data_IF_550474767616
#
_entry.id   IF_550474767616
#
_cell.length_a   1.000
_cell.length_b   1.000
_cell.length_c   1.000
_cell.angle_alpha   90.00
_cell.angle_beta   90.00
_cell.angle_gamma   90.00
#
_symmetry.space_group_name_H-M   'P 1'
#
loop_
_entity.id
_entity.type
_entity.pdbx_description
1 polymer ?
#
# COMPACT_ATOMS: atom_id res chain seq x y z
N UNK A 1 20.77 13.13 -12.01
CA UNK A 1 20.69 11.99 -11.20
C UNK A 1 19.59 11.32 -11.28
N UNK A 2 20.56 9.48 -11.23
CA UNK A 2 18.84 8.35 -11.38
C UNK A 2 18.19 8.70 -10.60
N UNK A 3 17.17 8.51 -11.23
CA UNK A 3 15.83 8.87 -10.40
C UNK A 3 15.33 7.45 -9.52
N UNK A 4 15.87 6.86 -8.61
CA UNK A 4 15.64 6.11 -7.96
C UNK A 4 14.78 5.69 -7.01
N UNK A 5 13.92 4.37 -7.46
CA UNK A 5 12.39 4.65 -6.60
C UNK A 5 12.28 3.33 -5.46
N UNK A 6 12.25 3.47 -4.30
CA UNK A 6 11.93 2.43 -3.72
C UNK A 6 10.06 2.08 -3.87
N UNK A 7 10.62 0.28 -3.73
CA UNK A 7 8.78 -0.77 -3.60
C UNK A 7 8.95 -1.71 -2.83
N UNK A 8 8.06 -1.83 -2.36
CA UNK A 8 7.84 -3.41 -1.55
C UNK A 8 8.29 -4.29 -2.66
N UNK A 9 8.98 -5.81 -1.96
CA UNK A 9 8.89 -6.73 -2.90
C UNK A 9 8.34 -8.00 -2.61
N UNK A 10 7.69 -7.71 -1.68
CA UNK A 10 6.27 -8.26 -1.72
C UNK A 10 5.42 -8.99 -2.92
N UNK A 11 4.93 -9.89 -3.40
CA UNK A 11 4.13 -9.76 -4.81
C UNK A 11 3.03 -9.00 -5.18
N UNK A 12 2.10 -8.64 -3.84
CA UNK A 12 0.80 -8.01 -4.28
C UNK A 12 1.59 -6.46 -3.72
N UNK A 13 2.11 -5.89 -2.91
CA UNK A 13 1.86 -4.96 -2.73
C UNK A 13 3.40 -4.14 -4.22
N UNK A 14 4.28 -4.76 -4.65
CA UNK A 14 4.65 -4.56 -5.75
C UNK A 14 3.88 -4.61 -6.76
N UNK A 15 2.60 -5.41 -7.14
CA UNK A 15 1.86 -5.39 -7.75
C UNK A 15 0.86 -3.59 -7.93
N UNK A 16 0.64 -3.48 -7.01
CA UNK A 16 0.21 -2.38 -6.17
C UNK A 16 0.55 -1.27 -6.55
N UNK A 17 2.12 -1.37 -6.30
CA UNK A 17 2.84 -0.34 -6.42
C UNK A 17 2.87 0.25 -7.80
N UNK A 18 3.09 -0.70 -8.97
CA UNK A 18 3.39 -0.74 -10.36
C UNK A 18 1.79 -0.36 -10.86
N UNK A 19 0.62 -0.36 -10.30
CA UNK A 19 -0.08 0.28 -10.56
C UNK A 19 -0.42 1.44 -10.31
N UNK A 20 -0.26 1.84 -9.15
CA UNK A 20 -0.48 3.17 -8.79
C UNK A 20 0.90 3.91 -9.45
N UNK A 21 1.87 3.32 -9.83
CA UNK A 21 2.37 4.77 -10.80
C UNK A 21 1.98 4.40 -12.14
N UNK A 22 1.44 3.22 -12.83
CA UNK A 22 0.52 3.81 -13.93
C UNK A 22 -0.48 4.62 -14.07
N UNK A 23 -1.22 4.08 -12.64
CA UNK A 23 -2.16 4.88 -12.49
C UNK A 23 -2.12 6.80 -13.05
N UNK A 24 -0.67 7.34 -12.30
CA UNK A 24 -0.19 8.91 -12.29
C UNK A 24 1.04 9.08 -13.40
N UNK A 25 0.23 7.63 -14.42
CA UNK A 25 1.16 8.41 -16.03
C UNK A 25 2.82 8.13 -15.91
N UNK A 26 3.27 7.44 -14.99
CA UNK A 26 4.57 7.77 -14.37
C UNK A 26 5.52 6.24 -15.45
N UNK A 27 4.63 5.13 -15.35
CA UNK A 27 5.57 3.74 -16.08
C UNK A 27 3.84 3.81 -17.13
N UNK A 28 4.00 2.86 -18.20
CA UNK A 28 2.91 1.83 -18.82
C UNK A 28 3.05 0.32 -18.81
N UNK A 29 2.31 -0.50 -17.97
CA UNK A 29 2.33 -1.73 -17.78
C UNK A 29 1.93 -2.74 -19.23
N UNK A 30 2.05 -3.87 -19.38
CA UNK A 30 1.15 -4.46 -20.61
C UNK A 30 0.05 -4.46 -20.03
N UNK A 31 -0.86 -5.30 -20.95
CA UNK A 31 -2.18 -5.25 -21.04
C UNK A 31 -2.51 -6.35 -20.44
N UNK A 32 -3.57 -6.88 -19.54
CA UNK A 32 -3.85 -7.81 -18.63
C UNK A 32 -2.95 -8.71 -17.86
N UNK A 33 -1.86 -7.82 -17.15
CA UNK A 33 -1.49 -8.05 -16.15
C UNK A 33 -1.97 -8.25 -14.76
N UNK A 34 -3.03 -7.76 -14.87
CA UNK A 34 -4.33 -8.14 -13.57
C UNK A 34 -3.48 -7.33 -12.21
N UNK A 35 -3.88 -7.50 -11.49
CA UNK A 35 -3.29 -7.25 -9.78
C UNK A 35 -2.03 -7.66 -9.55
N UNK A 36 -1.13 -8.60 -10.07
CA UNK A 36 0.08 -9.00 -9.25
C UNK A 36 1.28 -8.37 -10.55
N UNK A 37 1.43 -7.14 -11.27
CA UNK A 37 2.07 -7.15 -12.28
C UNK A 37 3.74 -7.00 -11.62
N UNK A 38 5.05 -7.11 -12.14
CA UNK A 38 6.19 -7.06 -12.51
C UNK A 38 6.81 -5.86 -12.50
N UNK A 39 8.05 -5.82 -12.61
CA UNK A 39 9.08 -4.98 -13.24
C UNK A 39 8.77 -5.17 -14.35
N UNK A 40 8.89 -6.45 -15.05
CA UNK A 40 9.25 -6.99 -16.27
C UNK A 40 7.80 -6.79 -17.18
N UNK A 41 7.05 -6.39 -16.56
CA UNK A 41 5.66 -5.89 -17.54
C UNK A 41 5.70 -4.19 -17.54
N UNK A 42 6.73 -4.02 -17.30
CA UNK A 42 6.77 -2.08 -17.82
C UNK A 42 7.48 -2.18 -19.39
N UNK A 43 6.53 -1.40 -20.58
CA UNK A 43 6.41 -1.66 -21.39
C UNK A 43 7.07 0.01 -21.70
N UNK A 44 6.73 0.93 -21.26
CA UNK A 44 7.29 2.17 -21.26
C UNK A 44 7.44 2.94 -20.23
N UNK A 45 8.74 3.78 -20.05
CA UNK A 45 9.05 4.27 -18.79
C UNK A 45 9.99 5.60 -19.27
N UNK A 46 9.65 6.76 -19.68
CA UNK A 46 9.48 7.82 -20.38
C UNK A 46 10.60 8.87 -19.68
N UNK A 47 10.80 8.51 -17.87
CA UNK A 47 11.23 8.79 -16.97
C UNK A 47 12.48 8.26 -16.39
N UNK A 48 12.89 7.13 -17.07
CA UNK A 48 14.03 5.70 -17.00
C UNK A 48 14.07 5.92 -15.21
N UNK A 49 12.87 5.67 -14.80
CA UNK A 49 12.59 5.70 -13.09
C UNK A 49 13.66 4.01 -13.04
N UNK A 50 14.27 4.16 -11.94
CA UNK A 50 15.06 2.60 -11.37
C UNK A 50 14.22 2.30 -10.21
N UNK A 51 13.33 1.15 -10.06
CA UNK A 51 12.81 0.95 -9.44
C UNK A 51 13.55 0.08 -8.62
N UNK A 52 13.51 0.17 -7.53
CA UNK A 52 14.17 -1.22 -6.43
C UNK A 52 13.46 -1.32 -5.77
N UNK A 53 13.10 -2.74 -5.92
CA UNK A 53 12.39 -3.49 -4.66
C UNK A 53 13.01 -3.98 -3.20
N UNK A 54 12.62 -3.34 -2.12
CA UNK A 54 12.55 -3.55 -0.88
C UNK A 54 12.02 -4.23 0.15
N UNK A 55 12.51 -5.15 1.12
CA UNK A 55 11.13 -5.50 1.97
C UNK A 55 10.53 -3.79 2.76
N UNK A 56 9.53 -4.26 2.95
CA UNK A 56 8.51 -3.48 3.10
C UNK A 56 8.55 -2.69 4.52
N UNK A 57 9.31 -3.09 5.59
CA UNK A 57 9.58 -2.14 6.89
C UNK A 57 11.00 -1.48 6.96
N UNK A 58 11.45 -2.05 5.30
CA UNK A 58 12.88 -1.28 5.53
C UNK A 58 12.72 0.31 4.63
N UNK A 59 11.57 0.21 3.80
CA UNK A 59 11.09 1.83 2.82
C UNK A 59 11.07 2.91 3.91
N UNK A 60 10.70 3.27 4.94
CA UNK A 60 10.72 4.37 5.79
C UNK A 60 12.11 4.71 6.12
N UNK A 61 13.21 3.80 6.15
CA UNK A 61 14.83 4.67 6.42
C UNK A 61 15.11 4.68 5.09
N UNK A 62 14.65 3.89 3.51
CA UNK A 62 15.14 4.23 2.37
C UNK A 62 15.46 5.67 2.11
N UNK A 63 14.43 6.59 2.95
CA UNK A 63 13.71 7.94 2.83
C UNK A 63 15.38 9.01 2.90
N UNK A 64 15.95 8.22 3.83
CA UNK A 64 16.99 9.10 4.92
C UNK A 64 18.62 8.94 3.76
N UNK A 65 18.23 8.10 2.44
CA UNK A 65 19.42 7.89 1.20
C UNK A 65 18.75 8.73 0.33
N UNK A 66 20.19 10.18 0.29
CA UNK A 66 19.69 10.86 -0.89
C UNK A 66 19.86 10.51 -2.11
N UNK A 67 20.30 9.61 -2.38
CA UNK A 67 20.32 8.89 -3.78
C UNK A 67 18.68 8.17 -4.27
N UNK A 68 18.13 8.27 -3.16
CA UNK A 68 16.33 7.93 -3.33
C UNK A 68 15.40 9.47 -3.30
N UNK A 69 14.95 9.31 -5.21
CA UNK A 69 14.19 10.33 -5.42
C UNK A 69 12.20 9.97 -4.48
N UNK A 70 12.27 8.90 -4.14
CA UNK A 70 10.68 8.25 -4.17
C UNK A 70 10.85 6.46 -3.09
N UNK A 71 10.12 6.81 -2.23
CA UNK A 71 9.65 5.52 -2.06
C UNK A 71 7.94 5.36 -1.72
N UNK A 72 7.77 4.57 -2.37
CA UNK A 72 5.88 3.53 -2.18
C UNK A 72 5.68 3.13 -0.62
N UNK A 73 5.75 3.75 0.34
CA UNK A 73 4.95 2.94 1.69
C UNK A 73 3.77 2.84 2.09
N UNK A 74 3.54 1.42 2.54
CA UNK A 74 2.47 1.12 3.17
C UNK A 74 2.21 2.30 4.56
N UNK A 75 1.10 2.29 4.80
CA UNK A 75 0.28 3.25 5.99
C UNK A 75 0.77 2.92 7.15
N UNK A 76 0.76 1.31 7.40
CA UNK A 76 1.33 0.69 8.68
C UNK A 76 2.53 0.84 9.02
N UNK A 77 3.79 1.57 8.21
CA UNK A 77 5.10 1.72 8.24
C UNK A 77 5.00 3.32 8.39
N UNK A 78 4.74 3.83 7.93
CA UNK A 78 5.18 5.44 7.46
C UNK A 78 4.21 5.90 8.71
N UNK A 79 3.16 5.89 9.25
CA UNK A 79 2.56 6.05 10.30
C UNK A 79 3.56 5.68 11.61
N UNK A 80 3.92 4.93 11.86
CA UNK A 80 5.31 4.41 13.34
C UNK A 80 6.12 5.84 12.82
N UNK A 81 6.75 6.84 11.98
CA UNK A 81 7.57 7.06 11.77
C UNK A 81 7.17 8.78 11.75
N UNK A 82 5.67 8.58 12.28
CA UNK A 82 4.61 9.90 11.99
C UNK A 82 4.78 10.33 10.73
N UNK A 83 5.18 9.75 9.33
CA UNK A 83 4.51 10.46 8.03
C UNK A 83 2.69 10.00 8.18
N UNK A 84 2.29 10.46 7.74
CA UNK A 84 0.40 10.51 6.82
C UNK A 84 0.66 10.80 5.37
N UNK A 85 -0.21 10.02 4.83
CA UNK A 85 -0.45 10.16 3.24
C UNK A 85 -0.53 11.53 3.12
N UNK A 86 -1.89 12.05 3.92
CA UNK A 86 -2.81 13.38 3.35
C UNK A 86 -0.85 14.51 3.25
N UNK A 87 -0.40 14.66 4.76
CA UNK A 87 0.85 15.70 4.88
C UNK A 87 1.93 15.12 3.73
N UNK A 88 2.32 14.46 3.45
CA UNK A 88 3.13 13.30 3.35
C UNK A 88 3.49 13.00 1.78
N UNK A 89 2.10 12.35 1.42
CA UNK A 89 2.21 11.78 0.18
C UNK A 89 2.30 12.84 -0.96
N UNK A 90 2.88 12.17 -1.97
CA UNK A 90 2.96 13.18 -3.08
C UNK A 90 2.04 12.36 -4.23
N UNK A 91 1.67 11.38 -4.07
CA UNK A 91 0.51 10.97 -4.88
C UNK A 91 0.42 9.93 -4.00
N UNK A 92 -1.27 9.34 -3.29
CA UNK A 92 -2.15 8.94 -2.53
C UNK A 92 -2.96 7.72 -3.58
N UNK A 93 -3.08 6.71 -2.96
CA UNK A 93 -4.36 5.81 -3.80
C UNK A 93 -5.52 6.49 -3.59
N UNK A 94 -6.79 6.20 -3.92
CA UNK A 94 -8.33 6.82 -4.03
C UNK A 94 -8.41 5.86 -2.98
N UNK A 95 -9.74 6.96 -1.97
CA UNK A 95 -10.20 5.97 -0.78
C UNK A 95 -11.41 4.44 -1.51
N UNK A 96 -11.36 5.07 -2.88
CA UNK A 96 -12.46 3.82 -3.56
C UNK A 96 -11.20 2.53 -4.26
N UNK A 97 -9.97 2.28 -3.55
CA UNK A 97 -8.90 1.48 -3.90
C UNK A 97 -9.69 -0.31 -3.29
N UNK A 98 -9.29 -0.83 -4.43
CA UNK A 98 -9.92 -1.81 -3.96
C UNK A 98 -8.57 -2.96 -3.09
N UNK A 99 -7.93 -2.78 -2.22
CA UNK A 99 -7.23 -3.21 -1.32
C UNK A 99 -7.49 -3.04 0.35
N UNK A 100 -8.67 -3.23 0.15
CA UNK A 100 -9.40 -2.82 1.54
C UNK A 100 -8.59 -4.52 2.22
N UNK A 101 -7.80 -4.19 3.58
CA UNK A 101 -7.72 -4.99 4.71
C UNK A 101 -8.52 -5.72 4.86
N UNK A 102 -8.22 -7.30 4.94
CA UNK A 102 -9.54 -8.21 5.28
C UNK A 102 -9.53 -9.20 6.55
N UNK A 103 -10.22 -9.64 7.14
CA UNK A 103 -9.87 -11.13 8.33
C UNK A 103 -10.02 -11.95 6.93
N UNK A 104 -9.08 -12.72 7.48
CA UNK A 104 -8.28 -14.18 6.76
C UNK A 104 -8.67 -15.19 7.89
N UNK A 105 -9.04 -16.15 7.51
CA UNK A 105 -9.89 -17.41 8.43
C UNK A 105 -9.50 -18.96 7.75
N UNK A 106 -9.33 -19.45 8.13
CA UNK A 106 -8.90 -21.05 7.31
C UNK A 106 -10.61 -21.58 7.12
N UNK A 107 -10.37 -22.25 5.76
CA UNK A 107 -12.10 -22.43 5.11
C UNK A 107 -13.24 -23.28 5.98
N UNK A 108 -12.44 -24.34 7.12
CA UNK A 108 -12.95 -24.86 7.98
C UNK A 108 -13.78 -24.10 9.44
N UNK A 109 -13.68 -23.08 9.34
CA UNK A 109 -13.58 -22.69 10.45
C UNK A 109 -14.00 -20.75 10.35
N UNK A 110 -14.23 -20.60 8.96
CA UNK A 110 -15.03 -19.08 8.32
C UNK A 110 -16.46 -18.79 9.07
N UNK A 111 -17.09 -19.72 9.29
CA UNK A 111 -18.39 -19.95 9.65
C UNK A 111 -18.35 -20.09 11.23
N UNK A 112 -17.10 -20.30 12.06
CA UNK A 112 -17.23 -20.27 13.43
C UNK A 112 -17.62 -19.12 14.34
N UNK A 113 -18.33 -19.27 15.23
CA UNK A 113 -19.09 -18.49 16.28
C UNK A 113 -17.86 -17.32 16.66
N UNK A 114 -16.92 -17.77 16.82
CA UNK A 114 -15.66 -17.23 17.30
C UNK A 114 -15.27 -16.26 16.26
N UNK A 115 -15.14 -16.66 14.84
CA UNK A 115 -15.00 -15.50 13.30
C UNK A 115 -15.69 -14.47 13.62
N UNK A 116 -17.23 -14.75 13.93
CA UNK A 116 -18.46 -13.90 13.61
C UNK A 116 -18.58 -12.78 14.92
N UNK A 117 -17.84 -13.34 15.92
CA UNK A 117 -18.06 -12.16 16.96
C UNK A 117 -17.15 -11.38 16.89
N UNK A 118 -16.05 -11.97 16.77
CA UNK A 118 -14.70 -10.79 16.19
C UNK A 118 -14.80 -9.98 15.34
N UNK A 119 -15.58 -10.44 14.30
CA UNK A 119 -16.11 -9.29 13.08
C UNK A 119 -16.65 -8.46 13.67
N UNK A 120 -17.84 -8.91 14.40
CA UNK A 120 -19.07 -7.83 15.04
C UNK A 120 -18.03 -6.81 15.77
N UNK A 121 -17.14 -7.60 16.60
CA UNK A 121 -17.01 -7.02 18.09
C UNK A 121 -16.00 -5.26 17.13
N UNK A 122 -15.29 -6.05 15.93
CA UNK A 122 -14.43 -4.92 15.05
C UNK A 122 -14.78 -3.94 14.13
N UNK A 123 -16.09 -4.42 14.06
CA UNK A 123 -17.34 -3.58 12.95
C UNK A 123 -17.96 -2.90 13.60
N UNK A 124 -17.72 -2.12 14.75
CA UNK A 124 -18.06 -1.32 15.67
C UNK A 124 -17.49 0.65 15.35
N UNK A 125 -19.03 0.98 16.06
CA UNK A 125 -18.35 2.73 15.93
C UNK A 125 -17.46 3.12 17.07
N UNK A 126 -16.71 2.36 18.45
CA UNK A 126 -15.85 2.20 19.20
C UNK A 126 -14.53 2.21 18.07
N UNK A 127 -14.17 1.17 17.82
CA UNK A 127 -13.71 0.54 16.65
C UNK A 127 -13.09 1.65 15.79
N UNK A 128 -14.15 2.33 15.33
CA UNK A 128 -13.88 3.19 13.89
C UNK A 128 -13.41 4.58 14.67
N UNK A 129 -13.88 4.96 15.56
CA UNK A 129 -13.52 6.19 16.20
C UNK A 129 -12.48 6.07 17.25
N UNK A 130 -12.20 4.80 17.49
CA UNK A 130 -10.56 4.90 17.93
C UNK A 130 -9.44 4.71 16.61
N UNK A 131 -10.18 4.60 15.89
CA UNK A 131 -9.36 3.82 14.35
C UNK A 131 -9.47 5.32 14.01
N UNK A 132 -10.13 6.50 13.91
CA UNK A 132 -10.20 8.02 13.76
C UNK A 132 -8.97 8.22 14.42
N UNK A 133 -8.71 8.70 15.75
CA UNK A 133 -8.09 8.98 16.96
C UNK A 133 -6.65 8.53 16.61
N UNK A 134 -6.41 7.27 16.58
CA UNK A 134 -4.82 6.79 16.39
C UNK A 134 -4.08 7.26 15.16
N UNK A 135 -5.11 6.76 13.91
CA UNK A 135 -4.39 7.47 12.58
C UNK A 135 -4.77 8.57 11.73
N UNK A 136 -5.67 9.60 12.52
CA UNK A 136 -5.82 10.89 12.78
C UNK A 136 -6.27 10.91 11.14
N UNK A 137 -7.43 9.74 10.57
CA UNK A 137 -7.90 9.98 9.28
C UNK A 137 -7.42 9.20 8.62
N UNK A 138 -5.90 8.89 8.87
CA UNK A 138 -5.19 7.88 7.26
C UNK A 138 -5.87 6.77 7.67
N UNK A 139 -6.31 6.24 8.10
CA UNK A 139 -7.12 4.36 8.37
C UNK A 139 -8.60 5.26 7.94
N UNK A 140 -9.10 4.38 6.58
CA UNK A 140 -10.59 4.32 5.96
C UNK A 140 -11.35 3.12 6.29
N UNK A 141 -12.18 3.23 7.13
CA UNK A 141 -13.16 2.09 7.37
C UNK A 141 -13.89 1.31 6.64
N UNK A 142 -13.17 0.08 6.28
CA UNK A 142 -13.59 -0.71 5.04
C UNK A 142 -14.76 -1.88 5.17
N UNK A 143 -15.70 -1.24 5.93
CA UNK A 143 -16.90 -2.40 5.98
C UNK A 143 -18.43 -0.89 6.18
#
# INVERSE_FOLDING_TARGET
MARRWRSPNDPTNLGRSLLLLQKQGLITLKDGVGLLPTSLDIINNPKKLKIVEIEAPQLTRALDDQQITMAIINTTFSSQVGLSPSRNGLFVESKDSPYVNIFASRIENKDSEKVKNLVKAYQSDEVAAAAEQLYKGDAVKGW
#
